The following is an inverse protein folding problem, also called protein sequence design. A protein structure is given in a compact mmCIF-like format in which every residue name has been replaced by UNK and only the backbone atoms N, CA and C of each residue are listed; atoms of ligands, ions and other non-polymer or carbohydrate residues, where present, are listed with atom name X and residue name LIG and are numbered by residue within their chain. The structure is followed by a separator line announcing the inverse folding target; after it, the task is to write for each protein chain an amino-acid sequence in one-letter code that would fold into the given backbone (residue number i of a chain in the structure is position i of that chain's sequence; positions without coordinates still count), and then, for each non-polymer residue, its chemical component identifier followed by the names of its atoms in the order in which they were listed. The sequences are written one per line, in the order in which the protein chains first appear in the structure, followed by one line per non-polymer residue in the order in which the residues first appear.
data_IF_657262831755
#
_entry.id   IF_657262831755
#
_cell.length_a   1.000
_cell.length_b   1.000
_cell.length_c   1.000
_cell.angle_alpha   90.00
_cell.angle_beta   90.00
_cell.angle_gamma   90.00
#
_symmetry.space_group_name_H-M   'P 1'
#
loop_
_entity.id
_entity.type
_entity.pdbx_description
1 polymer ?
#
# COMPACT_ATOMS: atom_id res chain seq x y z
N UNK A 1 22.12 -89.27 3.84
CA UNK A 1 23.07 -89.24 2.74
C UNK A 1 23.65 -88.06 2.81
N UNK A 2 24.93 -87.97 3.14
CA UNK A 2 26.41 -86.66 3.05
C UNK A 2 25.76 -85.31 3.01
N UNK A 3 26.12 -84.46 4.34
CA UNK A 3 27.33 -84.54 5.00
C UNK A 3 28.15 -83.33 4.10
N UNK A 4 28.64 -82.13 5.10
CA UNK A 4 29.31 -81.48 5.21
C UNK A 4 29.41 -79.90 5.65
N UNK A 5 29.24 -79.85 7.02
CA UNK A 5 30.36 -79.37 7.54
C UNK A 5 31.43 -78.30 7.44
N UNK A 6 31.77 -77.20 8.60
CA UNK A 6 32.38 -76.66 8.74
C UNK A 6 32.22 -75.20 9.55
N UNK A 7 32.43 -75.39 10.08
CA UNK A 7 32.85 -73.80 11.14
C UNK A 7 32.80 -72.20 10.63
N UNK A 8 32.62 -71.42 11.37
CA UNK A 8 32.98 -69.51 11.58
C UNK A 8 33.43 -69.39 12.78
N UNK A 9 34.47 -68.95 12.61
CA UNK A 9 35.39 -68.25 14.01
C UNK A 9 34.45 -67.00 14.07
N UNK A 10 34.62 -66.31 15.53
CA UNK A 10 34.56 -65.17 16.25
C UNK A 10 35.71 -64.20 15.77
N UNK A 11 35.29 -62.79 15.20
CA UNK A 11 36.25 -61.99 15.15
C UNK A 11 35.28 -60.64 15.75
N UNK A 12 36.12 -60.01 16.46
CA UNK A 12 36.06 -59.04 17.45
C UNK A 12 36.34 -57.64 16.57
N UNK A 13 35.27 -56.79 16.35
CA UNK A 13 35.31 -55.57 16.24
C UNK A 13 35.49 -54.10 17.14
N UNK A 14 36.42 -53.63 16.65
CA UNK A 14 36.57 -52.46 17.65
C UNK A 14 35.28 -51.13 16.51
N UNK A 15 34.60 -50.81 17.85
CA UNK A 15 33.78 -49.36 17.31
C UNK A 15 34.98 -48.12 17.04
N UNK A 16 34.98 -47.85 16.48
CA UNK A 16 35.52 -46.56 16.36
C UNK A 16 34.33 -45.54 15.98
N UNK A 17 34.65 -45.06 17.40
CA UNK A 17 33.90 -43.57 17.29
C UNK A 17 33.94 -42.59 16.70
N UNK A 18 33.41 -42.33 15.93
CA UNK A 18 33.09 -40.95 14.67
C UNK A 18 32.54 -39.89 15.22
N UNK A 19 33.21 -39.05 16.64
CA UNK A 19 32.30 -37.89 16.56
C UNK A 19 32.05 -37.43 15.47
N UNK A 20 30.51 -36.94 15.59
CA UNK A 20 30.25 -35.93 14.14
C UNK A 20 29.96 -34.56 14.97
N UNK A 21 30.58 -33.86 14.66
CA UNK A 21 30.38 -32.58 14.96
C UNK A 21 29.17 -31.82 14.25
N UNK A 22 28.20 -31.64 14.86
CA UNK A 22 27.03 -30.43 14.30
C UNK A 22 27.49 -29.12 14.03
N UNK A 23 27.57 -29.20 12.45
CA UNK A 23 27.95 -27.76 12.18
C UNK A 23 27.33 -27.12 13.19
N UNK A 24 27.64 -26.12 14.02
CA UNK A 24 26.94 -25.03 14.30
C UNK A 24 26.04 -24.23 13.97
N UNK A 25 24.93 -24.07 13.71
CA UNK A 25 23.73 -23.12 13.57
C UNK A 25 24.50 -21.80 13.14
N UNK A 26 24.49 -21.23 11.85
CA UNK A 26 25.14 -19.90 11.58
C UNK A 26 23.57 -19.02 12.14
N UNK A 27 24.25 -18.37 13.29
CA UNK A 27 23.51 -17.19 13.97
C UNK A 27 22.89 -16.73 12.80
N UNK A 28 21.66 -16.89 12.65
CA UNK A 28 20.76 -16.30 11.61
C UNK A 28 20.79 -15.07 12.21
N UNK A 29 21.62 -13.95 11.70
CA UNK A 29 21.13 -12.71 12.68
C UNK A 29 19.87 -12.46 11.86
N UNK A 30 19.02 -11.33 13.28
CA UNK A 30 17.83 -11.02 13.20
C UNK A 30 17.98 -9.85 12.44
N UNK A 31 16.37 -9.89 11.71
CA UNK A 31 16.31 -8.56 10.26
C UNK A 31 16.58 -7.25 11.07
N UNK A 32 16.52 -6.94 12.69
CA UNK A 32 17.16 -5.70 12.88
C UNK A 32 18.27 -6.07 13.38
N UNK A 33 19.20 -6.56 13.16
CA UNK A 33 20.68 -7.09 13.32
C UNK A 33 21.18 -7.10 11.89
N UNK A 34 20.67 -6.75 11.23
CA UNK A 34 20.88 -6.88 9.21
C UNK A 34 20.07 -5.34 9.45
N UNK A 35 19.50 -4.54 9.15
CA UNK A 35 19.37 -3.57 9.24
C UNK A 35 19.67 -2.13 9.99
N UNK A 36 19.84 -2.63 11.28
CA UNK A 36 20.70 -1.53 11.98
C UNK A 36 22.31 -1.32 11.72
N UNK A 37 23.32 -2.18 10.98
CA UNK A 37 24.33 -2.19 9.98
C UNK A 37 23.84 -1.03 9.34
N UNK A 38 22.87 -0.50 8.43
CA UNK A 38 22.51 0.38 7.46
C UNK A 38 22.17 1.85 8.25
N UNK A 39 21.07 1.50 8.84
CA UNK A 39 20.48 2.61 9.77
C UNK A 39 20.71 2.83 11.41
N UNK A 40 22.19 3.39 11.81
CA UNK A 40 22.54 2.79 13.45
C UNK A 40 21.69 3.91 14.28
N UNK A 41 21.43 4.81 13.78
CA UNK A 41 21.40 5.60 14.94
C UNK A 41 19.11 5.45 15.02
N UNK A 42 18.69 4.31 14.44
CA UNK A 42 17.33 4.08 14.80
C UNK A 42 16.85 3.13 16.12
N UNK A 43 16.20 3.01 16.81
CA UNK A 43 15.28 1.85 17.25
C UNK A 43 14.72 1.14 16.64
N UNK A 44 14.82 -0.55 16.43
CA UNK A 44 14.28 -1.30 15.94
C UNK A 44 13.43 -2.64 16.53
N UNK A 45 12.36 -2.82 15.53
CA UNK A 45 11.78 -3.51 16.39
C UNK A 45 11.42 -4.50 14.89
N UNK A 46 10.98 -5.77 14.74
CA UNK A 46 11.00 -6.47 14.01
C UNK A 46 10.07 -7.79 14.10
N UNK A 47 9.45 -7.77 13.35
CA UNK A 47 8.29 -9.70 13.52
C UNK A 47 9.20 -10.56 12.51
N UNK A 48 8.10 -11.61 11.87
CA UNK A 48 8.83 -12.81 10.85
C UNK A 48 8.78 -12.65 9.52
N UNK A 49 8.01 -11.22 9.65
CA UNK A 49 8.22 -11.21 7.87
C UNK A 49 8.78 -9.53 7.74
N UNK A 50 9.39 -8.86 8.86
CA UNK A 50 9.78 -7.47 8.41
C UNK A 50 10.21 -6.14 10.02
N UNK A 51 10.82 -5.40 9.32
CA UNK A 51 11.33 -4.44 10.40
C UNK A 51 10.33 -2.77 10.13
N UNK A 52 10.45 -2.56 11.60
CA UNK A 52 10.37 -0.37 11.40
C UNK A 52 11.32 -0.02 12.43
N UNK A 53 11.82 0.99 12.05
CA UNK A 53 13.14 2.00 12.58
C UNK A 53 12.11 3.08 12.63
N UNK A 54 12.43 3.57 13.64
CA UNK A 54 11.87 5.07 14.63
C UNK A 54 12.74 5.41 14.94
N UNK A 55 13.07 7.03 15.57
CA UNK A 55 13.58 7.20 16.71
C UNK A 55 13.50 6.77 18.07
N UNK A 56 12.23 6.44 18.51
CA UNK A 56 11.95 5.35 19.62
C UNK A 56 11.54 3.94 19.46
N UNK A 57 11.58 2.84 20.30
CA UNK A 57 11.35 2.10 20.26
C UNK A 57 9.74 1.52 20.24
N UNK A 58 8.72 2.62 21.17
CA UNK A 58 7.45 2.33 20.78
C UNK A 58 7.28 3.15 19.62
N UNK A 59 7.73 4.23 19.23
CA UNK A 59 7.27 4.31 17.32
C UNK A 59 7.51 3.27 16.75
N UNK A 60 8.95 2.86 16.96
CA UNK A 60 9.17 1.53 15.86
C UNK A 60 7.85 0.11 16.26
N UNK A 61 7.73 0.09 17.03
CA UNK A 61 6.50 -0.60 17.73
C UNK A 61 5.59 -0.79 17.17
N UNK A 62 5.37 0.56 16.99
CA UNK A 62 3.75 1.20 16.61
C UNK A 62 3.62 1.07 15.10
N UNK A 63 4.48 1.21 14.32
CA UNK A 63 4.88 1.48 13.18
C UNK A 63 4.80 0.02 13.06
N UNK A 64 5.42 -0.94 13.04
CA UNK A 64 5.65 -2.48 12.92
C UNK A 64 4.18 -2.79 13.08
N UNK A 65 3.49 -2.47 14.19
CA UNK A 65 2.19 -3.14 14.34
C UNK A 65 1.22 -3.14 13.17
N UNK A 66 1.19 -1.56 12.52
CA UNK A 66 0.37 -0.87 11.49
C UNK A 66 0.54 -2.07 10.31
N UNK A 67 1.91 -2.11 9.97
CA UNK A 67 2.63 -2.58 8.92
C UNK A 67 2.03 -4.76 9.04
N UNK A 68 1.99 -4.99 10.31
CA UNK A 68 2.27 -6.50 10.36
C UNK A 68 0.21 -6.61 10.17
N UNK A 69 -0.15 -5.56 10.32
CA UNK A 69 -1.77 -5.93 10.09
C UNK A 69 -2.08 -5.90 8.41
N UNK A 70 -1.54 -4.87 7.67
CA UNK A 70 -1.41 -5.31 6.22
C UNK A 70 -1.25 -6.07 5.74
N UNK A 71 0.25 -6.53 6.53
CA UNK A 71 0.69 -8.26 5.71
C UNK A 71 -0.47 -9.03 6.29
N UNK A 72 -0.98 -9.30 6.79
CA UNK A 72 -2.19 -10.41 7.44
C UNK A 72 -3.09 -10.05 6.46
N UNK A 73 -3.54 -9.12 5.82
CA UNK A 73 -4.80 -8.61 4.70
C UNK A 73 -4.19 -8.96 3.36
N UNK A 74 -3.00 -8.84 3.57
CA UNK A 74 -2.32 -9.06 2.42
C UNK A 74 -1.77 -10.53 1.75
N UNK A 75 -2.37 -11.77 2.45
CA UNK A 75 -2.34 -12.92 2.51
C UNK A 75 -3.53 -13.38 2.61
N UNK A 76 -4.66 -13.04 2.79
CA UNK A 76 -5.92 -13.17 2.95
C UNK A 76 -6.26 -12.92 1.40
N UNK A 77 -5.87 -11.22 0.91
CA UNK A 77 -6.49 -11.11 -0.34
C UNK A 77 -5.65 -11.78 -1.53
N UNK A 78 -4.59 -11.84 -1.73
CA UNK A 78 -3.75 -12.42 -2.49
C UNK A 78 -3.33 -13.82 -2.48
N UNK A 79 -3.83 -14.70 -1.33
CA UNK A 79 -3.31 -15.85 -1.19
C UNK A 79 -2.00 -15.70 -1.33
N UNK A 80 -0.68 -14.94 -0.85
CA UNK A 80 0.80 -14.49 -0.75
C UNK A 80 1.80 -14.49 -0.05
N UNK A 81 2.61 -14.69 0.40
CA UNK A 81 3.42 -14.39 1.81
C UNK A 81 3.67 -13.30 1.46
N UNK A 82 3.32 -12.12 2.21
CA UNK A 82 3.98 -10.67 1.31
C UNK A 82 5.94 -10.82 1.69
N UNK A 83 6.31 -9.96 0.82
CA UNK A 83 7.68 -9.94 0.99
C UNK A 83 8.47 -8.93 2.50
N UNK A 84 9.80 -9.68 2.28
CA UNK A 84 10.35 -8.36 3.66
C UNK A 84 10.08 -7.63 3.76
N UNK A 85 10.00 -6.73 4.29
CA UNK A 85 9.64 -5.43 4.39
C UNK A 85 10.41 -4.49 5.73
N UNK A 86 10.75 -3.16 5.53
CA UNK A 86 11.64 -1.56 6.35
C UNK A 86 10.58 -1.09 6.11
N UNK A 87 9.81 -0.36 7.48
CA UNK A 87 9.42 0.53 7.32
C UNK A 87 10.06 1.91 7.85
N UNK A 88 10.74 2.91 7.51
CA UNK A 88 12.14 3.65 7.84
C UNK A 88 11.84 4.77 8.37
N UNK A 89 12.33 5.68 9.56
CA UNK A 89 11.74 7.20 9.53
C UNK A 89 13.12 7.64 9.76
N UNK A 90 12.93 8.82 8.87
CA UNK A 90 14.31 9.71 8.72
C UNK A 90 14.57 10.60 9.42
N UNK A 91 15.12 10.98 10.35
CA UNK A 91 15.29 11.31 11.88
C UNK A 91 15.49 12.62 11.48
N UNK A 92 16.25 13.67 10.71
CA UNK A 92 16.23 15.05 10.65
C UNK A 92 15.42 15.08 9.07
N UNK A 93 15.37 14.41 7.99
CA UNK A 93 15.02 14.91 6.71
C UNK A 93 14.18 13.24 6.29
N UNK A 94 13.48 13.03 5.11
CA UNK A 94 12.89 12.12 4.49
C UNK A 94 14.39 11.04 4.12
N UNK A 95 13.86 9.61 4.63
CA UNK A 95 15.24 8.67 4.43
C UNK A 95 15.64 8.99 2.95
N UNK A 96 17.20 9.25 2.77
CA UNK A 96 17.82 8.76 1.92
C UNK A 96 17.66 7.76 0.88
N UNK A 97 17.83 7.94 -0.31
CA UNK A 97 17.70 6.45 -1.44
C UNK A 97 19.04 5.65 -1.32
N UNK A 98 20.00 6.60 -0.89
CA UNK A 98 21.10 5.68 -0.35
C UNK A 98 21.08 4.58 0.41
N UNK A 99 20.21 4.74 2.11
CA UNK A 99 19.68 3.89 2.64
C UNK A 99 18.94 2.97 2.35
N UNK A 100 17.58 3.58 1.70
CA UNK A 100 16.72 2.90 0.95
C UNK A 100 17.05 1.51 -0.08
N UNK A 101 17.96 2.02 -0.36
CA UNK A 101 18.66 0.54 -1.59
C UNK A 101 19.92 0.57 -0.79
N UNK A 102 20.07 0.47 0.08
CA UNK A 102 21.01 -0.23 1.24
C UNK A 102 19.92 -1.51 1.63
N UNK A 103 19.09 -1.06 2.44
CA UNK A 103 17.83 -2.12 3.34
C UNK A 103 17.54 -3.10 1.94
N UNK A 104 17.21 -2.51 0.91
CA UNK A 104 16.77 -3.79 -0.49
C UNK A 104 17.87 -4.74 -0.29
N UNK A 105 19.26 -3.90 -0.43
CA UNK A 105 20.20 -4.93 -0.55
C UNK A 105 20.83 -5.94 0.79
N UNK A 106 20.18 -5.19 1.59
CA UNK A 106 20.07 -5.80 3.12
C UNK A 106 19.41 -7.08 3.19
N UNK A 107 18.21 -7.15 2.37
CA UNK A 107 17.15 -8.25 2.34
C UNK A 107 15.89 -7.58 2.60
N UNK A 108 15.26 -6.57 2.16
CA UNK A 108 13.88 -5.77 2.60
C UNK A 108 13.87 -5.35 1.19
N UNK A 109 13.13 -6.50 0.24
CA UNK A 109 12.60 -5.75 -1.47
C UNK A 109 11.72 -4.69 -1.27
N UNK A 110 11.14 -4.54 -0.41
CA UNK A 110 9.83 -3.08 0.18
C UNK A 110 10.59 -2.38 1.37
N UNK A 111 10.23 -1.03 0.79
CA UNK A 111 11.31 -0.21 1.93
C UNK A 111 10.42 0.85 1.76
N UNK A 112 9.69 1.28 2.70
CA UNK A 112 8.64 2.55 3.14
C UNK A 112 9.21 3.90 3.67
N UNK A 113 10.02 4.81 3.45
CA UNK A 113 9.82 5.44 4.06
C UNK A 113 9.15 6.39 4.59
N UNK A 114 9.42 6.69 6.05
CA UNK A 114 8.53 7.35 7.09
C UNK A 114 8.88 8.84 7.10
N UNK A 115 7.90 9.75 7.70
CA UNK A 115 8.37 10.72 8.34
C UNK A 115 8.16 10.67 9.52
N UNK A 116 9.61 10.89 10.31
CA UNK A 116 9.31 11.04 12.17
C UNK A 116 8.31 12.11 11.94
N UNK A 117 8.12 12.69 13.05
CA UNK A 117 7.31 13.90 14.12
C UNK A 117 7.72 14.97 13.45
N UNK A 118 9.22 15.69 14.02
CA UNK A 118 9.80 16.39 13.75
C UNK A 118 9.99 17.14 12.44
N UNK A 119 9.92 15.99 11.44
CA UNK A 119 10.10 16.23 10.01
C UNK A 119 8.95 16.44 8.99
N UNK A 120 7.93 16.28 9.85
CA UNK A 120 6.55 16.43 8.68
C UNK A 120 6.38 17.52 9.41
N UNK A 121 6.46 17.98 10.67
CA UNK A 121 6.41 19.39 11.20
C UNK A 121 7.11 20.19 10.01
N UNK A 122 7.90 20.33 10.58
CA UNK A 122 9.00 21.10 9.56
C UNK A 122 8.41 21.05 8.17
N UNK A 123 8.19 20.50 7.48
CA UNK A 123 7.78 20.02 6.03
C UNK A 123 6.02 20.74 6.00
N UNK A 124 4.72 20.84 6.80
CA UNK A 124 4.10 21.22 6.97
C UNK A 124 4.54 22.92 6.89
N UNK A 125 5.30 23.09 8.08
CA UNK A 125 5.29 24.95 8.06
C UNK A 125 6.30 25.63 6.85
N UNK A 126 7.04 25.24 6.43
CA UNK A 126 7.49 24.98 5.11
C UNK A 126 6.66 25.76 3.84
N UNK A 127 5.57 24.24 4.25
CA UNK A 127 4.67 24.87 2.53
C UNK A 127 3.09 25.35 2.85
N UNK A 128 2.81 25.88 4.32
CA UNK A 128 1.56 26.46 4.77
C UNK A 128 2.33 27.57 4.99
N UNK A 129 3.48 28.65 5.17
CA UNK A 129 3.84 29.64 5.68
C UNK A 129 3.72 30.47 4.43
N UNK A 130 4.03 29.67 3.68
CA UNK A 130 4.09 30.98 2.07
C UNK A 130 2.95 30.77 1.40
N UNK A 131 2.26 29.94 1.91
CA UNK A 131 0.65 29.62 1.11
C UNK A 131 -0.22 30.98 1.63
N UNK A 132 -0.28 30.76 3.17
CA UNK A 132 -0.95 31.78 4.29
C UNK A 132 -0.36 33.08 3.79
N UNK A 133 0.69 33.49 3.86
CA UNK A 133 1.20 34.85 4.02
C UNK A 133 0.97 34.93 2.00
N UNK A 134 1.05 34.69 1.13
CA UNK A 134 0.20 34.84 -0.50
C UNK A 134 -1.26 35.46 -0.22
N UNK A 135 -1.60 34.20 0.64
CA UNK A 135 -3.54 34.34 0.77
C UNK A 135 -3.89 36.01 1.53
N UNK A 136 -2.61 36.17 2.45
CA UNK A 136 -3.01 37.10 3.02
C UNK A 136 -2.26 38.37 3.16
N UNK A 137 -1.49 38.64 1.90
CA UNK A 137 -0.83 39.65 1.64
C UNK A 137 -1.48 40.97 2.13
N UNK A 138 -2.41 41.23 2.10
CA UNK A 138 -2.87 43.21 2.40
C UNK A 138 -2.93 42.94 3.61
N UNK A 139 -2.82 41.65 4.80
CA UNK A 139 -3.17 41.51 6.50
C UNK A 139 -2.18 42.39 6.96
N UNK A 140 -2.19 43.05 8.00
CA UNK A 140 -0.90 43.03 9.48
C UNK A 140 0.09 41.51 9.84
N UNK A 141 1.21 41.52 9.72
CA UNK A 141 1.95 40.62 9.83
C UNK A 141 1.22 39.92 11.38
N UNK A 142 1.01 40.01 12.35
CA UNK A 142 0.34 40.19 13.55
C UNK A 142 -0.79 39.02 13.25
N UNK A 143 -1.97 39.02 12.04
CA UNK A 143 -2.59 38.40 11.50
C UNK A 143 -1.95 37.51 10.80
N UNK A 144 -1.53 37.68 9.86
CA UNK A 144 -0.32 36.43 8.93
C UNK A 144 -0.51 35.33 10.15
N UNK A 145 0.88 35.88 11.15
CA UNK A 145 1.01 34.76 11.98
C UNK A 145 0.51 34.24 12.54
N UNK A 146 -0.39 34.74 13.38
CA UNK A 146 -1.66 34.28 13.62
C UNK A 146 -2.36 33.03 13.00
N UNK A 147 -2.67 33.36 11.89
CA UNK A 147 -3.32 32.52 10.86
C UNK A 147 -2.56 31.11 10.82
N UNK A 148 -1.07 31.15 10.63
CA UNK A 148 -0.36 30.39 10.02
C UNK A 148 0.03 29.43 12.03
N UNK A 149 -0.11 29.98 12.92
CA UNK A 149 -0.20 29.29 13.94
C UNK A 149 -1.60 28.55 14.74
N UNK A 150 -2.85 28.65 14.03
CA UNK A 150 -4.02 27.90 13.55
C UNK A 150 -3.67 27.44 12.76
N UNK A 151 -3.28 27.35 11.50
CA UNK A 151 -3.16 26.51 10.18
C UNK A 151 -1.92 25.22 10.56
N UNK A 152 -0.98 25.73 11.42
CA UNK A 152 -0.36 24.63 11.38
C UNK A 152 -1.00 23.67 12.92
N UNK A 153 -1.52 24.42 13.94
CA UNK A 153 -2.33 23.99 14.72
C UNK A 153 -3.68 22.53 14.79
N UNK A 154 -4.02 23.28 13.44
CA UNK A 154 -4.90 21.89 12.63
C UNK A 154 -3.70 21.11 11.75
N UNK A 155 -2.84 21.30 11.80
CA UNK A 155 -2.53 20.29 10.75
C UNK A 155 -1.43 19.33 11.30
N UNK A 156 -1.26 19.89 12.23
CA UNK A 156 -0.14 18.72 13.46
C UNK A 156 -0.96 18.44 14.82
N UNK A 157 -2.35 18.15 14.32
CA UNK A 157 -2.71 17.47 15.36
C UNK A 157 -2.42 16.24 15.43
N UNK A 158 -2.06 15.42 16.34
CA UNK A 158 -1.71 14.38 17.02
C UNK A 158 -2.29 13.17 16.49
N UNK A 159 -3.91 13.36 17.39
CA UNK A 159 -4.77 12.78 16.48
C UNK A 159 -4.84 11.96 15.23
N UNK A 160 -4.96 13.42 14.44
CA UNK A 160 -5.17 13.54 13.03
C UNK A 160 -4.08 12.37 12.52
N UNK A 161 -2.90 12.93 12.53
CA UNK A 161 -1.69 12.26 12.35
C UNK A 161 -1.64 10.65 12.69
N UNK A 162 -2.33 10.88 13.75
CA UNK A 162 -2.21 8.86 14.44
C UNK A 162 -3.33 8.16 13.32
N UNK A 163 -4.53 8.62 12.92
CA UNK A 163 -5.30 8.50 12.03
C UNK A 163 -4.72 7.96 10.44
N UNK A 164 -3.75 9.06 10.12
CA UNK A 164 -3.54 9.37 8.79
C UNK A 164 -2.13 7.75 8.73
N UNK A 165 -1.45 7.74 9.64
CA UNK A 165 -0.47 6.78 10.05
C UNK A 165 -1.50 5.51 9.80
N UNK A 166 -1.91 5.22 10.50
CA UNK A 166 -3.70 3.59 10.65
C UNK A 166 -3.80 3.32 9.28
N UNK A 167 -4.17 4.19 8.26
CA UNK A 167 -4.26 3.97 6.65
C UNK A 167 -3.44 3.93 5.83
N UNK A 168 -2.35 5.37 6.16
CA UNK A 168 -1.18 4.83 4.99
C UNK A 168 -0.17 4.00 5.08
N UNK A 169 0.09 3.78 6.38
CA UNK A 169 1.21 2.74 6.63
C UNK A 169 0.97 1.46 5.67
N UNK A 170 0.42 1.04 6.34
CA UNK A 170 -0.32 -0.70 5.40
C UNK A 170 -0.48 -0.40 3.81
N UNK A 171 -1.13 1.10 3.66
CA UNK A 171 -1.86 1.30 2.32
C UNK A 171 -0.92 1.24 1.09
N UNK A 172 0.46 2.06 1.35
CA UNK A 172 1.75 2.31 0.54
C UNK A 172 2.42 1.20 0.68
N UNK A 173 2.52 -0.03 1.71
CA UNK A 173 3.27 -1.20 2.04
C UNK A 173 2.36 -2.01 0.96
N UNK A 174 0.95 -2.26 0.71
CA UNK A 174 0.20 -3.16 -0.02
C UNK A 174 0.62 -2.92 -1.10
N UNK A 175 0.91 -1.72 -2.30
CA UNK A 175 1.37 -1.28 -3.53
C UNK A 175 2.53 -1.56 -3.91
N UNK A 176 3.43 -1.60 -3.09
CA UNK A 176 4.83 -2.31 -3.19
C UNK A 176 4.67 -3.97 -2.83
N UNK A 177 3.98 -4.51 -2.24
CA UNK A 177 3.52 -6.15 -1.94
C UNK A 177 3.24 -6.86 -3.45
N UNK A 178 2.30 -5.88 -3.72
CA UNK A 178 1.51 -6.42 -4.84
C UNK A 178 2.08 -6.02 -5.93
N UNK A 179 3.11 -4.60 -6.47
CA UNK A 179 3.96 -4.54 -7.79
C UNK A 179 4.91 -5.54 -7.92
N UNK A 180 5.48 -5.51 -6.61
CA UNK A 180 7.26 -6.74 -6.47
C UNK A 180 6.28 -8.33 -6.27
N UNK A 181 5.67 -8.18 -5.67
CA UNK A 181 4.77 -10.04 -5.91
C UNK A 181 4.61 -10.11 -6.91
N UNK A 182 3.70 -9.69 -8.09
CA UNK A 182 3.39 -9.66 -9.42
C UNK A 182 4.09 -9.37 -10.62
N UNK A 183 4.98 -8.15 -10.65
CA UNK A 183 5.79 -7.67 -11.44
C UNK A 183 7.38 -7.24 -10.80
N UNK A 184 7.82 -8.56 -10.46
CA UNK A 184 9.06 -8.45 -9.92
C UNK A 184 10.28 -7.72 -10.87
N UNK A 185 10.09 -8.31 -11.81
CA UNK A 185 11.64 -7.79 -13.26
C UNK A 185 11.37 -6.44 -13.61
N UNK A 186 9.79 -5.46 -13.24
CA UNK A 186 9.48 -4.04 -14.22
C UNK A 186 10.45 -3.25 -13.22
N UNK A 187 10.84 -2.29 -13.97
CA UNK A 187 11.11 -0.93 -12.84
C UNK A 187 10.22 0.00 -12.86
N UNK A 188 10.37 0.77 -11.96
CA UNK A 188 9.53 2.44 -11.75
C UNK A 188 10.22 2.99 -12.57
N UNK A 189 8.58 2.89 -12.95
CA UNK A 189 7.94 4.15 -14.23
C UNK A 189 8.72 3.49 -15.61
N UNK A 190 8.23 2.62 -15.86
CA UNK A 190 8.59 1.65 -17.45
C UNK A 190 7.64 1.24 -17.91
N UNK A 191 6.01 1.46 -16.93
CA UNK A 191 4.84 1.06 -16.90
C UNK A 191 4.12 2.54 -17.39
N UNK A 192 2.86 2.23 -18.29
CA UNK A 192 1.84 3.17 -18.71
C UNK A 192 1.01 3.67 -17.83
N UNK A 193 0.95 3.09 -16.20
CA UNK A 193 0.05 3.31 -15.15
C UNK A 193 1.24 3.94 -13.75
N UNK A 194 0.22 4.33 -13.02
CA UNK A 194 0.96 5.01 -12.32
C UNK A 194 1.48 3.78 -11.50
N UNK A 195 2.47 4.24 -10.57
CA UNK A 195 2.82 3.12 -9.68
C UNK A 195 4.50 1.94 -10.24
N UNK A 196 3.38 1.22 -11.09
CA UNK A 196 3.84 0.33 -12.40
C UNK A 196 3.39 0.07 -13.37
N UNK A 197 3.36 -1.43 -13.84
CA UNK A 197 3.06 -2.03 -14.41
C UNK A 197 1.23 -2.55 -14.43
N UNK A 198 0.68 -2.63 -13.78
CA UNK A 198 -0.54 -3.15 -13.37
C UNK A 198 -1.25 -1.65 -13.49
N UNK A 199 -2.44 -2.09 -14.24
CA UNK A 199 -3.38 -0.79 -14.02
C UNK A 199 -3.63 -0.30 -12.94
N UNK A 200 -3.94 1.28 -13.08
CA UNK A 200 -4.06 2.03 -11.65
C UNK A 200 -5.28 1.72 -10.43
N UNK A 201 -6.87 0.96 -11.10
CA UNK A 201 -7.72 0.82 -10.27
C UNK A 201 -7.24 -0.44 -9.80
N UNK A 202 -6.44 -1.45 -9.64
CA UNK A 202 -5.78 -2.97 -9.37
C UNK A 202 -4.88 -2.53 -8.50
N UNK A 203 -3.58 -1.73 -8.51
CA UNK A 203 -2.80 -1.48 -7.76
C UNK A 203 -3.69 -0.89 -6.78
N UNK A 204 -4.07 0.58 -6.99
CA UNK A 204 -4.95 1.30 -5.73
C UNK A 204 -6.17 0.43 -4.92
N UNK A 205 -6.93 -0.74 -5.78
CA UNK A 205 -7.92 -1.78 -4.86
C UNK A 205 -6.69 -2.33 -3.57
N UNK A 206 -5.29 -2.83 -4.39
CA UNK A 206 -4.55 -3.46 -3.66
C UNK A 206 -4.03 -2.96 -2.37
N UNK A 207 -3.95 -1.74 -2.39
CA UNK A 207 -3.34 -0.77 -1.31
C UNK A 207 -4.85 -0.49 -0.14
N UNK A 208 -5.66 -0.39 -1.05
CA UNK A 208 -7.69 -0.07 0.33
C UNK A 208 -7.43 -1.18 1.07
N UNK A 209 -7.25 -2.55 0.50
CA UNK A 209 -7.12 -3.73 1.30
C UNK A 209 -6.26 -3.84 2.33
N UNK A 210 -4.89 -3.06 2.20
CA UNK A 210 -4.89 -3.63 3.14
C UNK A 210 -4.71 -2.23 4.35
N UNK A 211 -5.56 -1.58 4.32
CA UNK A 211 -6.16 -0.49 4.93
C UNK A 211 -6.74 -1.11 6.29
N UNK A 212 -6.83 -1.05 7.37
CA UNK A 212 -7.18 -1.65 8.71
C UNK A 212 -9.06 -1.76 8.83
N UNK A 213 -9.80 -2.53 9.07
CA UNK A 213 -11.56 -2.45 9.16
C UNK A 213 -12.10 -1.20 9.17
N UNK A 214 -11.69 -0.18 10.12
CA UNK A 214 -11.88 0.90 10.90
C UNK A 214 -12.14 1.88 9.81
N UNK A 215 -11.02 1.86 8.41
CA UNK A 215 -10.77 2.84 7.42
C UNK A 215 -11.44 2.20 6.13
N UNK A 216 -11.30 0.82 6.06
CA UNK A 216 -12.14 0.84 4.82
C UNK A 216 -13.70 0.05 5.40
N UNK A 217 -14.41 0.41 6.39
CA UNK A 217 -15.58 0.23 6.70
C UNK A 217 -16.17 2.15 6.38
N UNK A 218 -15.33 2.83 6.89
CA UNK A 218 -15.87 4.42 6.54
C UNK A 218 -15.74 4.91 5.06
N UNK A 219 -14.74 4.00 4.64
CA UNK A 219 -15.41 4.47 2.83
C UNK A 219 -16.36 3.46 2.80
N UNK A 220 -16.35 2.11 2.72
CA UNK A 220 -17.67 1.83 2.49
C UNK A 220 -19.36 2.38 2.65
N UNK A 221 -18.75 3.09 3.94
CA UNK A 221 -19.62 4.11 4.08
C UNK A 221 -20.53 5.11 3.88
N UNK A 222 -19.24 5.62 3.66
CA UNK A 222 -19.13 6.86 2.61
C UNK A 222 -19.33 7.01 1.43
N UNK A 223 -19.26 5.72 0.69
CA UNK A 223 -19.52 5.52 -1.05
C UNK A 223 -21.19 5.53 -0.69
N UNK A 224 -21.46 4.30 0.40
CA UNK A 224 -23.19 4.32 0.31
C UNK A 224 -24.02 5.55 0.78
N UNK A 225 -23.79 5.94 1.40
CA UNK A 225 -24.34 7.76 1.53
C UNK A 225 -24.16 8.50 0.44
N UNK A 226 -23.21 8.55 -0.33
CA UNK A 226 -23.46 9.33 -1.81
C UNK A 226 -24.20 8.75 -2.90
N UNK A 227 -24.04 7.12 -2.80
CA UNK A 227 -25.03 6.13 -3.88
C UNK A 227 -26.56 6.96 -3.12
N UNK A 228 -26.56 7.31 -1.90
CA UNK A 228 -28.40 7.49 -1.47
C UNK A 228 -28.70 8.28 -2.39
N UNK A 229 -27.55 9.81 -1.77
CA UNK A 229 -27.65 11.18 -2.78
C UNK A 229 -28.18 11.09 -3.98
N UNK A 230 -27.43 10.31 -4.77
CA UNK A 230 -27.10 10.01 -6.43
C UNK A 230 -28.78 9.56 -6.83
N UNK A 231 -28.89 8.57 -6.02
CA UNK A 231 -30.30 7.57 -6.90
C UNK A 231 -31.38 8.80 -6.21
N UNK A 232 -31.75 9.41 -5.10
CA UNK A 232 -32.65 10.43 -4.67
C UNK A 232 -32.64 11.67 -5.65
N UNK A 233 -31.52 11.99 -7.10
CA UNK A 233 -31.25 12.76 -7.22
C UNK A 233 -30.83 12.86 -9.13
N UNK A 234 -30.91 11.67 -9.78
CA UNK A 234 -30.39 11.50 -10.39
C UNK A 234 -30.56 12.42 -11.63
N UNK A 235 -31.32 12.96 -12.04
CA UNK A 235 -31.01 14.09 -12.72
C UNK A 235 -30.36 15.27 -12.37
N UNK A 236 -30.07 15.65 -11.66
CA UNK A 236 -29.11 16.54 -10.77
C UNK A 236 -27.66 15.95 -10.39
N UNK A 237 -27.03 14.98 -10.58
CA UNK A 237 -26.12 14.22 -10.11
C UNK A 237 -25.16 15.32 -11.25
N UNK A 238 -24.43 15.27 -10.78
CA UNK A 238 -22.62 15.91 -11.90
C UNK A 238 -21.97 14.84 -12.04
N UNK A 239 -21.00 14.84 -12.70
CA UNK A 239 -20.19 13.94 -13.53
C UNK A 239 -19.36 13.23 -12.72
N UNK A 240 -19.27 13.75 -11.23
CA UNK A 240 -18.01 13.39 -10.38
C UNK A 240 -19.29 12.18 -9.62
N UNK A 241 -20.11 12.46 -9.41
CA UNK A 241 -21.11 11.75 -9.09
C UNK A 241 -21.80 10.19 -9.82
N UNK A 242 -21.61 10.11 -10.99
CA UNK A 242 -21.90 9.81 -12.57
C UNK A 242 -21.02 8.16 -12.11
N UNK A 243 -19.48 9.39 -12.48
CA UNK A 243 -18.35 8.50 -12.59
C UNK A 243 -18.04 7.66 -11.42
N UNK A 244 -18.64 8.06 -9.71
CA UNK A 244 -18.13 6.98 -9.11
C UNK A 244 -19.32 5.89 -9.21
N UNK A 245 -20.26 5.60 -9.85
CA UNK A 245 -21.21 4.28 -10.22
C UNK A 245 -21.00 3.74 -11.33
N UNK A 246 -19.91 4.51 -12.30
CA UNK A 246 -19.72 4.20 -13.49
C UNK A 246 -18.26 2.83 -13.66
N UNK A 247 -18.59 1.82 -13.24
CA UNK A 247 -16.95 0.62 -13.29
C UNK A 247 -16.28 0.47 -14.63
N UNK A 248 -16.93 0.83 -15.59
CA UNK A 248 -16.33 0.83 -17.33
C UNK A 248 -15.53 1.77 -17.19
N UNK A 249 -15.80 3.39 -16.29
CA UNK A 249 -14.71 4.16 -16.31
C UNK A 249 -13.94 4.15 -14.99
N UNK A 250 -14.21 3.41 -14.20
CA UNK A 250 -12.97 3.22 -12.88
C UNK A 250 -12.06 1.86 -13.00
N UNK A 251 -11.76 1.08 -14.23
CA UNK A 251 -11.23 0.29 -14.91
C UNK A 251 -10.48 0.78 -15.93
N UNK A 252 -11.01 1.91 -16.35
CA UNK A 252 -9.91 2.94 -17.37
C UNK A 252 -9.70 4.14 -16.59
N UNK A 253 -9.66 4.37 -16.10
CA UNK A 253 -9.30 6.08 -15.02
C UNK A 253 -8.12 5.65 -14.91
N UNK A 254 -7.09 6.57 -15.12
CA UNK A 254 -5.61 6.98 -14.47
C UNK A 254 -5.73 7.53 -13.44
N UNK A 255 -4.88 7.31 -12.05
CA UNK A 255 -4.88 7.57 -11.12
C UNK A 255 -4.58 8.75 -11.37
N UNK A 256 -5.72 9.65 -9.80
CA UNK A 256 -5.82 10.92 -10.14
C UNK A 256 -4.47 11.85 -9.52
N UNK A 257 -3.61 11.39 -8.98
CA UNK A 257 -2.21 11.76 -8.56
C UNK A 257 -1.01 11.51 -10.01
N UNK A 258 -1.40 11.03 -10.95
CA UNK A 258 -0.63 10.47 -12.27
C UNK A 258 -0.05 11.94 -12.40
N UNK A 259 -0.87 13.02 -12.51
CA UNK A 259 -0.41 14.48 -13.21
C UNK A 259 0.28 15.11 -12.16
N UNK A 260 0.26 15.11 -11.10
CA UNK A 260 1.11 15.88 -9.73
C UNK A 260 2.57 14.75 -9.83
N UNK A 261 2.36 13.31 -9.85
CA UNK A 261 3.68 13.02 -9.52
C UNK A 261 4.89 12.95 -11.32
N UNK A 262 3.96 13.15 -12.28
CA UNK A 262 4.68 13.32 -13.45
C UNK A 262 5.05 15.07 -13.21
N UNK A 263 4.53 15.80 -12.75
CA UNK A 263 5.24 17.27 -12.62
C UNK A 263 6.01 17.70 -11.41
N UNK A 264 6.39 16.45 -10.84
CA UNK A 264 7.40 16.07 -9.84
C UNK A 264 8.39 15.71 -10.53
N UNK A 265 8.44 14.47 -10.90
CA UNK A 265 9.38 13.74 -11.85
C UNK A 265 9.81 14.51 -12.78
N UNK A 266 9.60 15.55 -13.63
CA UNK A 266 9.74 16.48 -14.79
C UNK A 266 10.66 17.80 -13.98
N UNK A 267 10.54 18.02 -13.15
CA UNK A 267 11.58 19.11 -11.99
C UNK A 267 12.99 19.13 -12.43
N UNK A 268 13.48 20.53 -13.05
CA UNK A 268 15.25 20.32 -13.84
C UNK A 268 16.24 20.37 -13.02
N UNK A 269 15.65 20.81 -11.24
CA UNK A 269 17.00 20.63 -10.70
C UNK A 269 17.12 19.62 -9.62
N UNK A 270 17.99 19.26 -9.05
CA UNK A 270 18.28 18.56 -7.69
C UNK A 270 18.59 19.40 -6.38
N UNK A 271 18.15 20.75 -6.30
CA UNK A 271 17.68 21.30 -5.02
C UNK A 271 16.29 21.16 -5.02
N UNK A 272 15.50 21.53 -5.58
CA UNK A 272 14.07 21.29 -6.18
C UNK A 272 13.50 19.79 -5.83
N UNK A 273 14.00 18.60 -6.15
CA UNK A 273 13.32 17.17 -5.94
C UNK A 273 14.33 17.16 -4.97
N UNK A 274 14.66 17.81 -3.40
CA UNK A 274 14.84 17.71 -2.24
C UNK A 274 13.73 18.44 -1.77
N UNK A 275 12.53 18.70 -2.23
CA UNK A 275 11.44 19.12 -1.30
C UNK A 275 9.93 18.12 -2.06
N UNK A 276 10.66 16.95 -1.70
CA UNK A 276 9.63 15.99 -2.57
C UNK A 276 7.90 16.20 -1.70
N UNK A 277 7.51 16.88 -1.08
CA UNK A 277 5.91 17.02 -0.32
C UNK A 277 5.51 18.17 -1.01
N UNK A 278 5.33 18.82 -1.77
CA UNK A 278 4.89 20.25 -2.26
C UNK A 278 2.74 19.99 -1.87
N UNK A 279 2.68 19.99 -0.42
CA UNK A 279 1.13 20.08 -0.28
C UNK A 279 0.64 21.11 -1.42
N UNK A 280 0.21 20.90 -2.36
CA UNK A 280 -0.84 21.33 -3.17
C UNK A 280 -1.83 21.75 -2.72
N UNK A 281 -1.66 23.13 -2.84
CA UNK A 281 -2.86 23.81 -1.83
C UNK A 281 -3.83 24.41 -3.04
N UNK A 282 -4.94 25.05 -3.21
CA UNK A 282 -5.84 25.43 -4.46
C UNK A 282 -6.96 24.42 -4.97
N UNK A 283 -7.57 24.76 -6.28
CA UNK A 283 -8.58 24.56 -6.58
C UNK A 283 -8.52 23.10 -7.70
N UNK A 284 -6.55 23.06 -8.01
CA UNK A 284 -5.89 21.62 -8.24
C UNK A 284 -6.05 21.07 -7.42
N UNK A 285 -5.66 21.01 -5.95
CA UNK A 285 -5.74 20.14 -5.00
C UNK A 285 -7.21 19.81 -4.67
N UNK A 286 -7.86 20.50 -4.44
CA UNK A 286 -9.11 20.35 -4.48
C UNK A 286 -9.83 18.89 -5.26
N UNK A 287 -9.75 19.23 -6.75
CA UNK A 287 -9.74 18.42 -8.19
C UNK A 287 -9.56 17.00 -7.45
N UNK A 288 -8.16 17.35 -7.33
CA UNK A 288 -7.41 15.69 -7.09
C UNK A 288 -7.59 15.25 -5.42
N UNK A 289 -7.78 15.66 -4.91
CA UNK A 289 -8.82 15.60 -2.86
C UNK A 289 -10.20 14.73 -3.46
N UNK A 290 -10.93 15.79 -4.74
CA UNK A 290 -11.82 14.98 -4.71
C UNK A 290 -11.81 13.53 -5.87
N UNK A 291 -11.43 13.15 -6.62
CA UNK A 291 -10.87 12.46 -7.48
C UNK A 291 -10.17 11.42 -6.83
N UNK A 292 -8.91 11.50 -6.16
CA UNK A 292 -8.81 10.59 -5.18
C UNK A 292 -9.53 10.04 -4.30
N UNK A 293 -10.12 10.51 -3.50
CA UNK A 293 -11.74 10.28 -2.53
C UNK A 293 -12.60 9.47 -3.47
N UNK A 294 -12.86 9.86 -4.85
CA UNK A 294 -13.78 8.70 -5.83
C UNK A 294 -13.01 7.02 -5.90
N UNK A 295 -11.69 7.75 -6.29
CA UNK A 295 -10.81 6.33 -6.64
C UNK A 295 -10.80 5.28 -5.14
N UNK A 296 -10.46 5.76 -4.54
CA UNK A 296 -10.33 5.10 -2.85
C UNK A 296 -12.16 4.49 -2.86
N UNK A 297 -13.13 5.07 -2.77
CA UNK A 297 -14.49 5.05 -2.54
C UNK A 297 -14.71 3.64 -3.36
N UNK A 298 -14.39 3.90 -4.85
CA UNK A 298 -14.62 2.83 -5.76
C UNK A 298 -13.89 1.92 -5.36
N UNK A 299 -12.42 1.64 -5.00
CA UNK A 299 -11.99 0.95 -4.51
C UNK A 299 -12.32 -0.02 -3.84
N UNK A 300 -12.72 0.30 -2.71
CA UNK A 300 -13.51 -0.50 -1.47
C UNK A 300 -14.50 -1.27 -1.53
N UNK A 301 -15.78 -0.64 -2.34
CA UNK A 301 -16.90 -1.17 -2.83
C UNK A 301 -17.17 -2.13 -3.64
N UNK A 302 -16.14 -1.65 -4.84
CA UNK A 302 -15.80 -3.12 -5.90
C UNK A 302 -15.00 -4.23 -5.90
N UNK A 303 -14.09 -3.59 -4.72
CA UNK A 303 -13.89 -5.72 -3.92
C UNK A 303 -14.37 -6.01 -3.30
N UNK A 304 -15.43 -5.25 -2.64
CA UNK A 304 -16.51 -6.16 -1.88
C UNK A 304 -17.38 -7.01 -3.04
N UNK A 305 -17.58 -6.13 -4.03
CA UNK A 305 -18.81 -7.04 -5.58
C UNK A 305 -17.94 -7.78 -5.39
N UNK A 306 -16.64 -7.62 -6.09
CA UNK A 306 -15.84 -8.70 -6.22
C UNK A 306 -15.71 -9.77 -5.69
N UNK A 307 -15.79 -9.83 -4.23
CA UNK A 307 -15.68 -10.98 -3.59
C UNK A 307 -17.13 -11.77 -3.23
N UNK A 308 -17.96 -10.69 -3.42
CA UNK A 308 -19.43 -11.34 -4.00
C UNK A 308 -20.05 -12.45 -4.54
N UNK A 309 -19.48 -11.64 -5.54
CA UNK A 309 -20.01 -12.50 -6.96
C UNK A 309 -19.26 -13.62 -7.31
N UNK A 310 -17.62 -13.62 -6.60
CA UNK A 310 -16.56 -14.80 -6.98
C UNK A 310 -16.97 -15.72 -6.06
N UNK A 311 -17.29 -15.57 -4.91
CA UNK A 311 -16.97 -16.24 -3.66
C UNK A 311 -15.49 -16.18 -3.20
N UNK A 312 -14.93 -15.46 -3.78
CA UNK A 312 -13.28 -16.14 -3.34
C UNK A 312 -12.83 -14.21 -2.94
N UNK A 313 -12.04 -14.48 -2.04
CA UNK A 313 -11.64 -13.22 -1.21
C UNK A 313 -9.97 -12.93 -1.76
N UNK A 314 -9.46 -13.88 -2.57
CA UNK A 314 -8.28 -13.93 -3.34
C UNK A 314 -8.01 -13.61 -4.66
N UNK A 315 -9.69 -13.37 -4.94
CA UNK A 315 -10.19 -12.84 -6.74
C UNK A 315 -9.03 -12.34 -7.44
N UNK A 316 -8.44 -11.19 -6.07
CA UNK A 316 -7.30 -9.77 -7.26
C UNK A 316 -6.45 -10.43 -7.31
N UNK A 317 -5.46 -12.18 -7.04
CA UNK A 317 -4.53 -12.11 -7.18
C UNK A 317 -4.97 -13.06 -8.64
N UNK A 318 -5.60 -13.88 -8.90
CA UNK A 318 -5.83 -14.43 -10.12
C UNK A 318 -6.11 -13.08 -11.31
N UNK A 319 -6.75 -12.12 -10.90
CA UNK A 319 -6.82 -10.82 -11.75
C UNK A 319 -5.27 -10.55 -12.24
N UNK A 320 -4.49 -10.18 -11.19
CA UNK A 320 -3.15 -10.05 -11.27
C UNK A 320 -2.52 -10.79 -12.21
N UNK A 321 -2.54 -12.18 -12.07
CA UNK A 321 -2.10 -12.40 -12.73
C UNK A 321 -2.53 -12.79 -14.15
N UNK A 322 -3.41 -12.70 -14.30
CA UNK A 322 -4.15 -12.63 -15.65
C UNK A 322 -3.25 -11.34 -16.30
N UNK A 323 -3.47 -9.97 -15.54
CA UNK A 323 -2.38 -8.79 -15.93
C UNK A 323 -1.06 -9.10 -16.08
N UNK A 324 -0.81 -9.72 -15.22
CA UNK A 324 0.73 -10.23 -15.72
C UNK A 324 1.13 -11.08 -16.84
N UNK A 325 0.67 -11.56 -17.22
CA UNK A 325 0.49 -12.63 -18.59
C UNK A 325 0.21 -11.34 -19.54
N UNK A 326 -0.20 -10.05 -19.56
CA UNK A 326 -0.43 -9.01 -20.66
C UNK A 326 -2.29 -9.41 -20.95
N UNK A 327 -2.89 -10.08 -20.25
CA UNK A 327 -3.82 -9.86 -20.44
C UNK A 327 -5.00 -8.89 -20.26
N UNK A 328 -6.56 -8.00 -20.70
CA UNK A 328 -6.53 -7.20 -20.50
C UNK A 328 -8.23 -7.71 -19.42
N UNK A 329 -8.83 -6.53 -18.58
CA UNK A 329 -10.12 -6.67 -17.76
C UNK A 329 -10.89 -7.91 -18.78
N UNK A 330 -11.45 -7.29 -19.86
CA UNK A 330 -12.15 -7.47 -20.79
C UNK A 330 -11.95 -9.30 -21.37
N UNK A 331 -10.50 -9.55 -21.20
CA UNK A 331 -10.00 -10.48 -21.92
C UNK A 331 -10.28 -11.85 -20.83
N UNK A 332 -10.10 -11.30 -19.47
CA UNK A 332 -9.68 -11.97 -17.95
C UNK A 332 -11.21 -12.52 -17.73
N UNK A 333 -12.44 -11.20 -17.97
CA UNK A 333 -13.62 -11.53 -17.90
C UNK A 333 -14.61 -12.43 -18.37
N UNK A 334 -14.17 -13.01 -19.66
CA UNK A 334 -14.27 -13.42 -21.01
C UNK A 334 -13.48 -14.87 -20.81
N UNK A 335 -12.51 -15.35 -20.48
CA UNK A 335 -11.87 -16.18 -19.98
C UNK A 335 -12.48 -17.70 -19.30
N UNK A 336 -12.34 -18.71 -19.52
CA UNK A 336 -12.59 -19.71 -18.68
C UNK A 336 -12.56 -20.26 -17.91
N UNK A 337 -11.52 -18.82 -16.24
CA UNK A 337 -10.86 -19.16 -15.20
C UNK A 337 -12.74 -18.92 -14.53
N UNK A 338 -13.07 -20.08 -13.37
CA UNK A 338 -13.90 -20.04 -12.13
C UNK A 338 -13.83 -18.61 -12.33
N UNK A 339 -15.57 -17.81 -12.38
CA UNK A 339 -15.68 -16.29 -11.76
C UNK A 339 -16.88 -16.48 -10.50
N UNK A 340 -17.38 -17.78 -10.34
CA UNK A 340 -18.48 -17.87 -9.59
C UNK A 340 -19.70 -17.19 -10.24
N UNK A 341 -20.46 -15.97 -9.94
CA UNK A 341 -21.70 -15.33 -10.35
C UNK A 341 -21.46 -13.93 -11.51
N UNK A 342 -19.93 -13.61 -11.26
CA UNK A 342 -19.85 -12.40 -11.59
C UNK A 342 -19.77 -13.11 -13.23
N UNK A 343 -20.33 -11.73 -14.20
CA UNK A 343 -20.83 -11.67 -15.31
C UNK A 343 -19.33 -11.33 -16.14
N UNK A 344 -19.24 -12.15 -17.62
CA UNK A 344 -17.70 -12.45 -18.03
C UNK A 344 -17.85 -11.14 -19.55
N UNK A 345 -18.51 -9.91 -19.35
CA UNK A 345 -18.39 -8.57 -19.81
C UNK A 345 -18.37 -7.60 -19.01
N UNK A 346 -18.06 -6.67 -19.64
CA UNK A 346 -17.85 -5.38 -18.87
C UNK A 346 -19.79 -4.20 -18.60
N UNK A 347 -20.14 -4.65 -19.69
CA UNK A 347 -21.55 -4.43 -19.68
C UNK A 347 -22.50 -4.84 -18.75
N UNK A 348 -22.28 -6.20 -19.02
CA UNK A 348 -22.91 -7.01 -18.09
C UNK A 348 -22.90 -7.02 -16.83
N UNK A 349 -21.63 -6.75 -16.35
CA UNK A 349 -20.80 -6.26 -14.85
C UNK A 349 -21.13 -5.29 -14.64
N UNK A 350 -21.18 -4.60 -15.51
CA UNK A 350 -22.06 -2.80 -15.14
C UNK A 350 -23.58 -2.80 -14.37
N UNK A 351 -24.16 -3.69 -15.44
CA UNK A 351 -25.76 -4.03 -15.25
C UNK A 351 -25.71 -4.49 -13.77
N UNK A 352 -25.19 -5.60 -13.59
CA UNK A 352 -25.50 -6.71 -12.53
C UNK A 352 -24.55 -5.69 -11.17
N UNK A 353 -23.60 -4.98 -10.78
CA UNK A 353 -23.15 -3.73 -10.02
C UNK A 353 -23.99 -3.07 -9.62
N UNK A 354 -24.97 -2.64 -10.64
CA UNK A 354 -26.07 -1.65 -10.42
C UNK A 354 -26.86 -2.27 -9.38
N UNK A 355 -27.21 -3.47 -9.65
CA UNK A 355 -28.34 -4.04 -9.31
C UNK A 355 -27.73 -4.60 -7.67
N UNK A 356 -26.49 -4.73 -7.32
CA UNK A 356 -25.69 -4.96 -6.43
C UNK A 356 -25.71 -4.13 -5.66
N UNK A 357 -25.34 -2.73 -6.16
CA UNK A 357 -25.42 -1.63 -5.08
C UNK A 357 -26.87 -1.00 -4.70
N UNK A 358 -27.80 -1.49 -5.72
CA UNK A 358 -29.14 -1.23 -4.71
C UNK A 358 -29.62 -2.32 -3.48
N UNK A 359 -29.14 -3.25 -3.95
CA UNK A 359 -29.68 -4.25 -2.58
C UNK A 359 -28.61 -4.17 -1.50
N UNK A 360 -27.26 -3.71 -2.05
CA UNK A 360 -26.07 -3.65 -0.33
C UNK A 360 -26.46 -2.16 0.07
N UNK A 361 -27.02 -0.83 -0.92
CA UNK A 361 -27.19 0.29 -0.10
C UNK A 361 -28.98 0.36 -0.43
N UNK A 362 -29.58 -0.41 0.65
CA UNK A 362 -31.35 -0.22 0.14
C UNK A 362 -31.64 1.59 0.76
N UNK A 363 -32.68 1.87 0.25
CA UNK A 363 -33.56 3.21 0.51
C UNK A 363 -33.67 3.15 2.06
N UNK A 364 -32.92 4.18 2.72
CA UNK A 364 -33.31 4.34 4.25
C UNK A 364 -34.98 4.58 4.51
#
# INVERSE_FOLDING_TARGET
MAEAVNARAWVAALAVSIGWSTPAAADEATLCAQATRVATDLACAESARGIAMAGTSDRARELLGLAEGGADRFVIHFGRAPLHYAVVEGRSAVTPPETIDALRKAGFPVVLPWLSDAVYREQVERTLRPAITAQMADKPPEQIEAAVAAGLTQQLDPARRAKVAIAAVPHELGHDWFRIGFWPDAALGEGQHYGGPSPDWLDEMSAVLMEPPVIFDERVAEFGKRYQIYRAALEQADDNARALFDLGQFLKEVHPAAAQARAIIDQPSAEEKKSTVRLVTGDGARKIAEGGLRFYLQSAVVSQYLFDRTGDKAVLARVAEAFARGETIEQWLANAEPKGSLPHNLAAMQADWLVWLEARFPPG
#
